data_IF_995066026936
#
_entry.id   IF_995066026936
#
_cell.length_a   1.000
_cell.length_b   1.000
_cell.length_c   1.000
_cell.angle_alpha   90.00
_cell.angle_beta   90.00
_cell.angle_gamma   90.00
#
_symmetry.space_group_name_H-M   'P 1'
#
loop_
_entity.id
_entity.type
_entity.pdbx_description
1 polymer ?
#
# COMPACT_ATOMS: atom_id res chain seq x y z
N UNK A 1 -37.34 10.54 -35.75
CA UNK A 1 -36.99 9.62 -34.66
C UNK A 1 -37.97 10.30 -33.54
N UNK A 2 -39.14 9.83 -32.42
CA UNK A 2 -39.83 10.53 -31.85
C UNK A 2 -39.03 10.44 -30.89
N UNK A 3 -39.18 11.55 -30.04
CA UNK A 3 -38.33 12.38 -28.81
C UNK A 3 -38.59 11.43 -28.36
N UNK A 4 -39.06 10.49 -27.60
CA UNK A 4 -39.17 9.33 -26.68
C UNK A 4 -38.35 8.55 -27.32
N UNK A 5 -37.64 8.13 -28.33
CA UNK A 5 -36.72 6.87 -28.98
C UNK A 5 -34.95 8.20 -28.62
N UNK A 6 -34.94 9.02 -28.93
CA UNK A 6 -34.02 9.91 -28.74
C UNK A 6 -33.74 9.54 -27.17
N UNK A 7 -34.50 10.39 -25.94
CA UNK A 7 -34.45 9.83 -24.62
C UNK A 7 -33.92 8.55 -24.51
N UNK A 8 -34.42 7.15 -25.09
CA UNK A 8 -34.11 6.14 -24.30
C UNK A 8 -32.88 5.29 -25.20
N UNK A 9 -32.47 5.93 -26.28
CA UNK A 9 -31.15 6.07 -26.68
C UNK A 9 -30.05 6.82 -25.74
N UNK A 10 -30.41 7.78 -25.60
CA UNK A 10 -29.57 8.63 -24.65
C UNK A 10 -29.11 8.02 -23.19
N UNK A 11 -30.53 7.80 -22.60
CA UNK A 11 -30.46 6.87 -21.17
C UNK A 11 -29.83 5.71 -21.30
N UNK A 12 -29.63 4.84 -22.44
CA UNK A 12 -28.98 3.91 -22.94
C UNK A 12 -27.30 3.88 -23.03
N UNK A 13 -27.19 4.71 -23.32
CA UNK A 13 -25.87 5.77 -23.94
C UNK A 13 -25.49 5.77 -22.51
N UNK A 14 -25.91 6.59 -21.30
CA UNK A 14 -25.10 6.94 -20.16
C UNK A 14 -25.18 6.24 -18.98
N UNK A 15 -26.31 4.68 -19.46
CA UNK A 15 -26.02 3.90 -18.22
C UNK A 15 -24.89 2.80 -18.66
N UNK A 16 -24.72 3.26 -20.18
CA UNK A 16 -23.03 2.51 -20.36
C UNK A 16 -22.42 2.71 -20.12
N UNK A 17 -21.98 4.29 -20.20
CA UNK A 17 -20.92 4.79 -20.00
C UNK A 17 -20.61 4.52 -18.50
N UNK A 18 -21.69 4.98 -17.77
CA UNK A 18 -21.70 4.51 -16.62
C UNK A 18 -21.40 3.22 -16.05
N UNK A 19 -21.90 2.28 -16.34
CA UNK A 19 -21.28 1.00 -16.08
C UNK A 19 -19.93 1.12 -16.92
N UNK A 20 -18.97 1.25 -17.47
CA UNK A 20 -17.92 1.37 -17.85
C UNK A 20 -17.21 1.88 -17.58
N UNK A 21 -17.30 3.25 -16.75
CA UNK A 21 -16.69 3.67 -15.57
C UNK A 21 -16.63 3.04 -14.15
N UNK A 22 -17.53 2.39 -14.12
CA UNK A 22 -17.38 1.76 -12.43
C UNK A 22 -16.94 0.10 -12.89
N UNK A 23 -17.17 -0.67 -13.80
CA UNK A 23 -16.17 -1.64 -14.41
C UNK A 23 -14.69 -1.40 -14.34
N UNK A 24 -14.34 0.03 -14.81
CA UNK A 24 -12.72 0.34 -14.79
C UNK A 24 -12.46 0.83 -13.36
N UNK A 25 -13.41 1.29 -12.42
CA UNK A 25 -13.01 1.50 -11.31
C UNK A 25 -12.40 0.05 -10.17
N UNK A 26 -13.56 -0.56 -10.66
CA UNK A 26 -13.17 -1.85 -10.24
C UNK A 26 -12.23 -2.52 -10.55
N UNK A 27 -11.69 -2.75 -11.84
CA UNK A 27 -10.90 -3.22 -12.13
C UNK A 27 -9.49 -2.79 -11.54
N UNK A 28 -9.32 -1.41 -11.72
CA UNK A 28 -8.33 -0.86 -10.75
C UNK A 28 -8.12 -1.40 -9.14
N UNK A 29 -9.36 -1.13 -8.49
CA UNK A 29 -9.46 -1.91 -7.69
C UNK A 29 -8.34 -3.30 -7.05
N UNK A 30 -8.45 -4.17 -7.70
CA UNK A 30 -7.86 -5.38 -8.40
C UNK A 30 -6.47 -5.53 -9.20
N UNK A 31 -5.96 -4.45 -9.49
CA UNK A 31 -4.87 -4.75 -9.92
C UNK A 31 -3.37 -4.40 -9.15
N UNK A 32 -2.93 -5.49 -8.55
CA UNK A 32 -1.71 -5.21 -7.31
C UNK A 32 -0.98 -4.27 -8.35
N UNK A 33 -0.20 -3.62 -6.88
CA UNK A 33 0.93 -3.31 -7.17
C UNK A 33 2.24 -4.03 -8.12
N UNK A 34 3.23 -3.18 -8.16
CA UNK A 34 4.46 -3.55 -8.35
C UNK A 34 5.35 -3.75 -6.92
N UNK A 35 6.07 -5.16 -6.63
CA UNK A 35 6.47 -5.29 -5.48
C UNK A 35 7.91 -5.56 -5.63
N UNK A 36 8.94 -4.67 -5.01
CA UNK A 36 10.28 -5.02 -5.52
C UNK A 36 10.70 -6.35 -4.63
N UNK A 37 11.95 -6.76 -5.04
CA UNK A 37 12.79 -8.12 -4.16
C UNK A 37 12.91 -7.24 -2.88
N UNK A 38 12.14 -7.76 -1.85
CA UNK A 38 12.85 -7.60 -0.11
C UNK A 38 13.99 -8.70 -0.11
N UNK A 39 14.64 -7.71 0.53
CA UNK A 39 15.85 -8.49 1.41
C UNK A 39 15.39 -9.71 2.43
N UNK A 40 15.71 -11.00 1.81
CA UNK A 40 15.73 -11.88 2.83
C UNK A 40 15.98 -11.43 4.15
N UNK A 41 16.41 -11.07 4.88
CA UNK A 41 17.39 -11.03 6.15
C UNK A 41 16.64 -9.32 6.85
N UNK A 42 16.80 -9.24 8.24
CA UNK A 42 16.33 -7.98 8.42
C UNK A 42 17.25 -6.81 8.11
N UNK A 43 17.18 -5.39 7.37
CA UNK A 43 18.18 -4.65 6.93
C UNK A 43 18.87 -3.82 7.89
N UNK A 44 20.07 -4.30 8.62
CA UNK A 44 21.13 -3.63 9.40
C UNK A 44 21.19 -2.53 9.69
N UNK A 45 20.71 -1.82 8.49
CA UNK A 45 21.38 -0.10 8.48
C UNK A 45 19.77 0.23 9.37
N UNK A 46 19.00 -0.05 9.29
CA UNK A 46 18.04 0.07 9.49
C UNK A 46 17.40 1.12 11.03
N UNK A 47 16.82 2.16 11.16
CA UNK A 47 16.30 2.65 12.37
C UNK A 47 15.40 1.92 13.45
N UNK A 48 14.43 1.03 12.30
CA UNK A 48 13.48 0.21 12.97
C UNK A 48 14.03 -1.21 14.42
N UNK A 49 13.25 -1.16 15.01
CA UNK A 49 13.54 -2.27 15.82
C UNK A 49 13.49 -4.00 15.66
N UNK A 50 14.20 -4.39 15.51
CA UNK A 50 14.09 -6.26 15.29
C UNK A 50 13.59 -6.38 17.21
N UNK A 51 12.17 -7.31 16.37
CA UNK A 51 11.89 -7.78 18.33
C UNK A 51 13.34 -8.73 18.73
N UNK A 52 13.53 -8.86 20.13
CA UNK A 52 15.01 -9.73 20.71
C UNK A 52 13.93 -10.69 22.04
N UNK A 53 12.62 -10.43 21.97
CA UNK A 53 11.86 -11.44 22.78
C UNK A 53 11.06 -12.91 22.44
N UNK A 54 11.68 -13.38 20.93
CA UNK A 54 11.03 -14.33 19.94
C UNK A 54 9.73 -13.93 19.90
N UNK A 55 9.14 -13.24 19.45
CA UNK A 55 8.08 -12.08 18.64
C UNK A 55 8.83 -11.95 17.16
N UNK A 56 7.43 -12.16 16.57
CA UNK A 56 7.63 -11.72 14.85
C UNK A 56 8.23 -9.77 14.66
N UNK A 57 9.15 -9.84 14.03
CA UNK A 57 8.80 -7.86 13.58
C UNK A 57 8.00 -8.13 12.54
N UNK A 58 6.78 -6.87 12.79
CA UNK A 58 5.90 -6.31 11.96
C UNK A 58 6.01 -5.33 11.33
N UNK A 59 6.36 -5.27 10.28
CA UNK A 59 6.75 -3.91 9.29
C UNK A 59 5.69 -3.27 8.21
N UNK A 60 5.16 -2.48 8.52
CA UNK A 60 3.99 -2.22 7.38
C UNK A 60 4.20 -0.23 7.12
N UNK A 61 4.25 -0.50 5.72
CA UNK A 61 4.39 1.05 5.13
C UNK A 61 3.27 1.33 4.83
N UNK A 62 2.87 2.96 5.00
CA UNK A 62 1.70 3.15 4.79
C UNK A 62 2.16 4.54 3.86
N UNK A 63 1.43 5.52 2.75
CA UNK A 63 1.03 6.59 2.66
C UNK A 63 0.07 7.62 3.06
N UNK A 64 0.37 8.32 4.48
CA UNK A 64 -0.54 9.16 5.11
C UNK A 64 -2.08 8.90 4.91
N UNK A 65 -1.99 9.90 3.55
CA UNK A 65 -3.01 10.34 3.36
C UNK A 65 -4.03 9.40 2.23
N UNK A 66 -3.48 7.99 1.93
CA UNK A 66 -3.86 7.08 1.09
C UNK A 66 -5.56 6.21 1.43
N UNK A 67 -6.66 6.18 0.78
CA UNK A 67 -7.22 5.73 1.21
C UNK A 67 -6.72 3.89 1.36
N UNK A 68 -6.17 3.06 0.90
CA UNK A 68 -5.64 1.99 1.03
C UNK A 68 -4.95 1.75 2.80
N UNK A 69 -3.94 2.88 2.89
CA UNK A 69 -3.43 2.63 4.39
C UNK A 69 -4.72 2.60 5.12
N UNK A 70 -5.79 3.33 5.11
CA UNK A 70 -6.52 3.14 6.26
C UNK A 70 -7.35 1.58 6.16
N UNK A 71 -7.66 1.19 5.11
CA UNK A 71 -7.47 -0.42 5.39
C UNK A 71 -6.56 -1.36 5.66
N UNK A 72 -5.31 -0.85 5.19
CA UNK A 72 -4.64 -2.22 5.86
C UNK A 72 -4.19 -1.67 7.52
N UNK A 73 -4.53 -0.31 7.90
CA UNK A 73 -4.47 0.12 9.66
C UNK A 73 -5.40 -0.99 10.51
N UNK A 74 -6.41 -1.25 9.60
CA UNK A 74 -7.82 -1.54 10.32
C UNK A 74 -8.09 -2.96 10.34
N UNK A 75 -7.16 -3.66 8.86
CA UNK A 75 -6.86 -5.11 9.09
C UNK A 75 -5.56 -5.60 10.31
N UNK A 76 -4.97 -4.63 10.01
CA UNK A 76 -3.49 -4.55 11.19
C UNK A 76 -4.45 -4.64 12.77
N UNK A 77 -5.04 -3.78 13.16
CA UNK A 77 -6.04 -3.68 14.34
C UNK A 77 -6.64 -5.46 14.18
N UNK A 78 -6.89 -6.43 13.30
CA UNK A 78 -8.07 -7.67 13.67
C UNK A 78 -6.85 -8.41 13.76
N UNK A 79 -5.69 -8.13 13.35
CA UNK A 79 -4.43 -9.02 14.16
C UNK A 79 -4.03 -9.06 15.36
N UNK A 80 -3.51 -7.51 15.10
CA UNK A 80 -3.40 -7.41 16.68
C UNK A 80 -4.61 -7.95 18.18
N UNK A 81 -5.33 -7.53 17.53
CA UNK A 81 -6.73 -8.18 18.79
C UNK A 81 -6.64 -9.80 18.90
N UNK A 82 -5.88 -11.11 18.39
CA UNK A 82 -5.46 -11.69 18.38
C UNK A 82 -4.32 -12.96 19.04
N UNK A 83 -3.37 -11.72 18.52
CA UNK A 83 -1.95 -11.81 18.21
C UNK A 83 -0.45 -11.20 18.89
N UNK A 84 -0.97 -9.90 19.59
CA UNK A 84 -0.60 -8.44 19.96
C UNK A 84 0.80 -9.02 21.30
N UNK A 85 0.21 -10.38 21.57
CA UNK A 85 1.68 -10.63 22.22
C UNK A 85 3.13 -11.46 21.37
N UNK A 86 2.18 -11.84 20.33
CA UNK A 86 3.48 -12.62 19.66
C UNK A 86 4.40 -11.46 18.27
N UNK A 87 3.56 -10.50 18.54
CA UNK A 87 3.91 -9.24 17.59
C UNK A 87 4.93 -7.88 18.21
N UNK A 88 5.63 -7.39 17.21
CA UNK A 88 6.01 -6.51 17.35
C UNK A 88 6.12 -5.59 16.26
N UNK A 89 4.52 -5.00 16.18
CA UNK A 89 4.15 -4.22 15.23
C UNK A 89 4.90 -2.87 14.88
N UNK A 90 5.15 -2.51 13.55
CA UNK A 90 5.74 -1.15 13.38
C UNK A 90 5.46 -0.47 12.74
N UNK A 91 4.84 0.44 12.21
CA UNK A 91 4.17 1.43 11.18
C UNK A 91 4.70 2.55 10.68
N UNK A 92 4.91 2.56 9.78
CA UNK A 92 5.68 3.16 8.68
C UNK A 92 4.98 4.23 7.75
N UNK A 93 5.34 5.68 7.76
CA UNK A 93 4.42 6.14 7.37
C UNK A 93 5.78 7.40 6.72
N UNK A 94 5.20 7.23 4.93
CA UNK A 94 6.50 8.10 4.97
C UNK A 94 5.99 9.49 4.84
N UNK A 95 7.04 10.17 4.50
CA UNK A 95 7.28 11.46 4.93
C UNK A 95 7.93 12.47 3.89
N UNK A 96 7.76 13.65 2.71
CA UNK A 96 8.75 14.41 2.02
C UNK A 96 9.70 15.03 2.69
N UNK A 97 10.68 15.45 2.60
CA UNK A 97 11.55 15.82 3.40
C UNK A 97 11.03 17.04 3.70
N UNK A 98 10.30 18.16 3.23
CA UNK A 98 9.74 19.53 3.15
C UNK A 98 8.41 19.53 3.83
N UNK A 99 7.75 18.19 4.20
CA UNK A 99 6.33 18.55 4.80
C UNK A 99 6.33 17.57 6.55
N UNK A 100 7.50 18.10 6.82
CA UNK A 100 7.34 16.77 7.91
C UNK A 100 6.33 17.18 9.02
N UNK A 101 5.99 18.65 9.52
CA UNK A 101 4.97 18.86 10.42
C UNK A 101 3.52 18.87 9.60
N UNK A 102 2.84 18.75 8.78
CA UNK A 102 1.54 18.47 8.62
C UNK A 102 1.07 17.19 8.12
N UNK A 103 1.98 16.22 8.45
CA UNK A 103 1.50 14.59 8.20
C UNK A 103 1.69 13.74 9.59
N UNK A 104 2.47 14.04 10.53
CA UNK A 104 2.61 13.96 11.76
C UNK A 104 1.05 13.82 12.93
N UNK A 105 0.08 14.46 11.97
CA UNK A 105 -1.09 14.69 12.89
C UNK A 105 -2.94 14.40 11.77
N UNK A 106 -2.09 13.62 10.95
CA UNK A 106 -3.26 12.92 10.53
C UNK A 106 -4.19 11.99 11.47
N UNK A 107 -5.53 11.56 11.04
CA UNK A 107 -6.01 10.70 11.34
C UNK A 107 -5.52 9.50 11.92
N UNK A 108 -5.49 9.12 10.40
CA UNK A 108 -4.76 7.72 10.31
C UNK A 108 -3.35 7.63 11.01
N UNK A 109 -2.60 8.43 11.01
CA UNK A 109 -1.26 8.32 12.13
C UNK A 109 -1.74 7.77 13.98
N UNK A 110 -2.72 9.02 14.24
CA UNK A 110 -3.18 8.94 15.39
C UNK A 110 -3.92 7.35 15.60
N UNK A 111 -5.08 6.94 14.52
CA UNK A 111 -5.36 5.96 15.08
C UNK A 111 -4.69 4.39 14.64
N UNK A 112 -3.33 4.63 14.15
CA UNK A 112 -2.64 3.53 14.53
C UNK A 112 -1.42 3.31 15.74
N UNK A 113 -1.69 5.00 16.41
CA UNK A 113 -0.15 5.00 17.61
C UNK A 113 -1.73 3.79 18.51
N UNK A 114 -2.85 4.51 18.47
CA UNK A 114 -4.18 3.82 19.49
C UNK A 114 -3.61 2.25 19.53
N UNK A 115 -3.60 1.67 18.58
CA UNK A 115 -3.54 0.09 18.39
C UNK A 115 -2.45 -0.50 19.17
N UNK A 116 -2.94 -1.46 20.51
CA UNK A 116 -1.80 -2.52 20.77
C UNK A 116 -0.33 -2.24 19.99
N UNK A 117 0.93 -2.45 21.33
CA UNK A 117 2.18 -2.16 21.17
C UNK A 117 2.41 -1.95 20.03
N UNK A 118 1.86 -0.95 18.97
CA UNK A 118 2.30 -0.33 17.24
C UNK A 118 2.97 1.09 18.21
N UNK A 119 4.27 0.95 17.11
CA UNK A 119 5.12 1.63 17.11
C UNK A 119 5.18 2.55 15.62
N UNK A 120 4.76 3.76 15.63
CA UNK A 120 4.67 4.31 14.49
C UNK A 120 6.01 5.23 14.34
N UNK A 121 6.55 5.61 12.89
CA UNK A 121 7.37 6.13 12.74
C UNK A 121 7.19 6.83 11.56
N UNK A 122 8.04 8.10 11.23
CA UNK A 122 8.01 9.06 10.05
C UNK A 122 9.52 8.39 9.31
N UNK A 123 8.71 7.95 7.78
CA UNK A 123 10.03 7.59 7.09
C UNK A 123 10.32 8.67 6.22
N UNK A 124 11.51 9.83 6.78
CA UNK A 124 11.49 10.81 5.65
C UNK A 124 12.53 10.33 4.82
N UNK A 125 11.85 11.28 3.60
CA UNK A 125 12.47 10.73 2.06
C UNK A 125 12.32 9.48 1.81
N UNK A 126 11.57 8.54 2.58
CA UNK A 126 11.49 7.12 2.48
C UNK A 126 12.57 6.01 2.57
N UNK A 127 13.60 6.93 3.47
CA UNK A 127 14.96 5.76 3.30
C UNK A 127 14.16 4.34 4.12
N UNK A 128 13.51 4.17 5.24
CA UNK A 128 13.06 2.62 5.35
C UNK A 128 12.51 1.74 4.37
N UNK A 129 11.63 2.98 4.03
CA UNK A 129 10.72 2.20 2.42
C UNK A 129 12.00 1.55 1.53
N UNK A 130 12.99 2.20 1.19
CA UNK A 130 14.03 1.72 0.16
C UNK A 130 14.46 1.12 0.89
N UNK A 131 15.20 0.49 2.17
CA UNK A 131 16.16 0.11 2.87
C UNK A 131 15.47 -1.68 2.96
N UNK A 132 13.50 -1.41 3.25
CA UNK A 132 12.92 -3.13 3.14
C UNK A 132 12.73 -3.43 1.41
N UNK A 133 13.03 -2.32 0.35
CA UNK A 133 11.89 -2.38 -0.81
C UNK A 133 10.94 -2.26 -0.59
N UNK A 134 9.94 -1.71 -0.29
CA UNK A 134 8.79 -1.14 0.34
C UNK A 134 8.68 -0.10 -1.14
N UNK A 135 7.34 0.37 -1.65
CA UNK A 135 7.01 0.77 -2.73
C UNK A 135 5.71 1.05 -2.90
N UNK A 136 4.74 0.52 -2.11
CA UNK A 136 3.18 0.28 -2.31
C UNK A 136 2.64 0.62 -0.48
N UNK A 137 1.70 1.69 -0.63
CA UNK A 137 1.09 1.75 0.70
C UNK A 137 0.29 0.41 1.07
N UNK A 138 0.48 -0.15 2.15
CA UNK A 138 -0.26 -1.16 2.83
C UNK A 138 0.83 -2.36 2.45
N UNK A 139 1.48 -2.24 2.03
CA UNK A 139 3.45 -3.16 1.73
C UNK A 139 3.67 -3.58 3.27
N UNK A 140 3.41 -5.03 3.83
CA UNK A 140 3.78 -5.39 5.29
C UNK A 140 4.78 -6.76 4.45
N UNK A 141 5.60 -6.46 5.42
CA UNK A 141 6.96 -7.30 6.07
C UNK A 141 6.66 -8.22 7.70
N UNK A 142 7.01 -9.55 7.42
CA UNK A 142 7.21 -10.05 8.60
C UNK A 142 8.37 -10.52 8.57
N UNK A 143 8.97 -10.25 10.06
CA UNK A 143 10.60 -11.49 10.15
C UNK A 143 10.13 -12.22 11.42
N UNK A 144 10.46 -12.79 11.53
CA UNK A 144 10.94 -14.46 12.23
C UNK A 144 11.78 -13.66 13.45
N UNK A 145 12.35 -14.31 14.82
CA UNK A 145 13.28 -13.73 15.50
C UNK A 145 14.77 -13.74 15.61
N UNK A 146 14.82 -14.48 14.14
CA UNK A 146 16.36 -14.40 13.52
C UNK A 146 16.32 -13.18 13.03
N UNK A 147 15.08 -12.61 12.29
CA UNK A 147 15.36 -11.78 11.43
C UNK A 147 15.29 -12.15 9.97
N UNK A 148 15.12 -13.44 9.79
CA UNK A 148 14.40 -13.99 8.82
C UNK A 148 13.33 -13.29 7.83
N UNK A 149 13.02 -12.95 6.61
CA UNK A 149 11.67 -12.58 6.32
C UNK A 149 10.55 -14.43 5.80
N UNK A 150 9.71 -13.94 6.23
CA UNK A 150 8.73 -15.19 6.47
C UNK A 150 7.29 -15.18 5.94
N UNK A 151 6.90 -13.46 5.84
CA UNK A 151 6.17 -13.07 4.72
C UNK A 151 6.47 -11.63 4.26
N UNK A 152 5.72 -11.40 2.90
CA UNK A 152 5.61 -10.36 2.10
C UNK A 152 4.78 -9.83 1.05
N UNK A 153 4.04 -9.42 1.49
CA UNK A 153 2.77 -8.68 0.49
C UNK A 153 1.58 -8.07 1.38
N UNK A 154 0.34 -7.47 0.46
CA UNK A 154 -0.59 -6.97 1.45
C UNK A 154 -1.50 -7.62 2.66
N UNK A 155 -1.94 -6.63 2.82
CA UNK A 155 -3.02 -7.33 4.46
C UNK A 155 -4.51 -6.77 3.99
N UNK A 156 -4.86 -7.00 2.90
CA UNK A 156 -6.18 -6.04 2.26
C UNK A 156 -6.60 -7.09 0.79
N UNK A 157 -7.85 -7.71 0.66
CA UNK A 157 -7.46 -8.33 -0.70
C UNK A 157 -8.04 -7.06 -2.19
N UNK A 158 -8.56 -6.24 -1.60
CA UNK A 158 -8.54 -5.21 -2.93
C UNK A 158 -7.79 -3.44 -2.15
N UNK A 159 -7.95 -2.82 -3.05
CA UNK A 159 -7.58 -0.80 -2.87
C UNK A 159 -8.30 -0.67 -2.36
N UNK A 160 -8.02 -0.50 -0.59
CA UNK A 160 -9.08 0.02 0.06
C UNK A 160 -10.49 -0.48 0.79
N UNK A 161 -9.84 -1.89 0.80
CA UNK A 161 -10.86 -3.11 1.33
C UNK A 161 -10.44 -3.63 2.56
N UNK A 162 -11.61 -3.74 3.39
CA UNK A 162 -11.41 -4.31 4.65
C UNK A 162 -12.13 -5.67 4.52
N UNK A 163 -11.72 -6.26 5.52
CA UNK A 163 -12.08 -7.69 5.71
C UNK A 163 -11.48 -8.74 5.17
N UNK A 164 -11.74 -10.34 5.57
CA UNK A 164 -10.94 -11.23 4.58
C UNK A 164 -10.47 -11.39 4.11
N UNK A 165 -8.79 -11.97 4.07
CA UNK A 165 -7.72 -11.89 3.09
C UNK A 165 -6.54 -12.53 3.10
N UNK A 166 -6.07 -12.76 2.13
CA UNK A 166 -4.59 -14.14 2.68
C UNK A 166 -3.81 -14.00 3.15
N UNK A 167 -3.55 -12.35 3.17
CA UNK A 167 -2.55 -11.71 3.85
C UNK A 167 -2.65 -11.68 5.12
N UNK A 168 -3.63 -11.53 5.89
CA UNK A 168 -3.75 -11.81 7.65
C UNK A 168 -4.00 -13.15 7.88
N UNK A 169 -4.41 -13.73 6.76
CA UNK A 169 -4.68 -15.48 7.39
C UNK A 169 -3.32 -15.74 7.09
N UNK A 170 -2.64 -15.76 6.29
CA UNK A 170 -1.30 -16.37 6.15
C UNK A 170 -0.36 -15.99 7.44
N UNK A 171 -0.48 -14.16 7.75
CA UNK A 171 0.33 -13.62 8.92
C UNK A 171 0.28 -14.31 10.29
N UNK A 172 -1.22 -14.46 10.32
CA UNK A 172 -2.07 -15.16 11.69
C UNK A 172 -1.70 -17.18 11.67
N UNK A 173 -1.46 -17.78 10.63
CA UNK A 173 -0.73 -18.54 11.01
C UNK A 173 0.73 -19.02 11.15
N UNK A 174 1.59 -17.69 10.69
CA UNK A 174 2.60 -18.10 11.10
C UNK A 174 3.06 -17.55 12.20
N UNK A 175 2.12 -16.74 12.70
CA UNK A 175 2.48 -16.26 14.31
C UNK A 175 1.93 -16.87 15.40
N UNK A 176 0.95 -17.86 14.91
CA UNK A 176 0.14 -19.19 16.17
C UNK A 176 0.86 -20.19 16.11
N UNK A 177 1.76 -20.40 15.08
CA UNK A 177 2.29 -22.10 15.14
C UNK A 177 3.28 -21.78 16.62
N UNK A 178 3.58 -22.39 17.21
CA UNK A 178 4.36 -22.02 18.25
C UNK A 178 6.02 -22.54 17.21
N UNK A 179 6.85 -21.62 17.63
CA UNK A 179 8.49 -21.71 17.45
C UNK A 179 8.96 -23.02 17.64
N UNK A 180 8.40 -24.06 18.11
CA UNK A 180 9.16 -25.46 18.57
C UNK A 180 8.11 -25.92 17.64
N UNK A 181 6.86 -25.93 16.56
CA UNK A 181 6.84 -26.80 15.66
C UNK A 181 7.24 -26.41 14.59
N UNK A 182 7.98 -25.32 14.14
CA UNK A 182 8.63 -24.82 13.12
C UNK A 182 10.17 -25.81 13.04
N UNK A 183 10.13 -26.14 13.76
CA UNK A 183 11.83 -26.87 14.37
C UNK A 183 11.66 -28.28 13.91
N UNK A 184 10.39 -28.84 14.16
CA UNK A 184 10.31 -30.44 14.39
C UNK A 184 9.47 -31.41 13.12
N UNK A 185 10.36 -31.55 12.58
CA UNK A 185 10.34 -32.76 11.16
C UNK A 185 10.32 -32.14 9.61
N UNK A 186 11.28 -31.76 9.64
CA UNK A 186 11.53 -31.63 8.23
C UNK A 186 13.39 -32.10 7.56
N UNK A 187 13.24 -32.62 6.43
CA UNK A 187 14.30 -33.51 6.47
C UNK A 187 15.23 -32.56 5.58
N UNK A 188 16.64 -32.65 6.55
CA UNK A 188 17.75 -31.70 5.60
C UNK A 188 17.52 -31.55 4.14
N UNK A 189 16.98 -32.16 3.45
CA UNK A 189 17.21 -31.98 1.92
C UNK A 189 16.07 -30.96 1.03
N UNK A 190 15.15 -29.97 1.91
CA UNK A 190 14.60 -29.37 1.44
C UNK A 190 15.24 -27.80 1.94
N UNK A 191 15.64 -26.79 1.08
CA UNK A 191 16.45 -25.49 1.38
C UNK A 191 15.03 -24.56 1.41
N UNK A 192 15.28 -23.75 2.78
CA UNK A 192 14.68 -22.81 3.13
C UNK A 192 13.18 -22.76 3.33
N UNK A 193 13.14 -21.83 4.78
CA UNK A 193 11.79 -21.84 4.62
C UNK A 193 11.39 -20.76 3.65
N UNK A 194 10.43 -21.27 2.50
CA UNK A 194 9.53 -20.49 1.83
C UNK A 194 8.98 -18.85 2.23
N UNK A 195 9.50 -18.21 1.76
CA UNK A 195 8.68 -16.40 1.88
C UNK A 195 7.32 -16.87 1.92
N UNK A 196 6.33 -16.79 2.56
CA UNK A 196 5.01 -16.55 2.05
C UNK A 196 4.66 -14.91 1.17
N UNK A 197 4.41 -14.97 0.36
CA UNK A 197 3.77 -13.71 -0.55
C UNK A 197 2.36 -13.24 -0.80
N UNK A 198 2.00 -12.76 -0.48
CA UNK A 198 0.42 -12.30 -1.24
C UNK A 198 0.72 -10.63 -1.94
N UNK A 199 -0.48 -10.38 -2.79
CA UNK A 199 -0.60 -9.61 -3.60
C UNK A 199 -0.43 -7.98 -2.79
N UNK A 200 0.13 -7.01 -2.96
CA UNK A 200 -0.34 -5.78 -2.55
C UNK A 200 -1.32 -4.66 -3.28
N UNK A 201 -2.07 -4.32 -2.74
CA UNK A 201 -3.37 -3.70 -3.63
C UNK A 201 -3.15 -2.28 -2.79
N UNK A 202 -2.09 -1.44 -3.10
CA UNK A 202 -1.77 -0.07 -2.57
C UNK A 202 -1.21 0.89 -3.69
N UNK A 203 -1.54 2.38 -3.59
CA UNK A 203 -0.96 3.47 -4.28
C UNK A 203 0.59 3.36 -3.91
N UNK A 204 1.36 3.92 -4.86
CA UNK A 204 2.59 4.32 -4.82
C UNK A 204 2.88 4.87 -3.22
N UNK A 205 4.29 4.52 -2.89
CA UNK A 205 4.40 5.31 -1.39
C UNK A 205 4.71 6.73 -1.41
N UNK A 206 5.61 6.64 -2.67
CA UNK A 206 6.36 8.07 -3.28
C UNK A 206 5.24 8.72 -3.83
N UNK A 207 5.01 10.42 -4.11
CA UNK A 207 4.34 11.00 -4.99
C UNK A 207 5.60 11.02 -6.01
N UNK A 208 5.56 10.16 -7.18
CA UNK A 208 6.16 10.19 -8.16
C UNK A 208 6.30 12.09 -8.66
N UNK A 209 7.86 12.69 -8.37
CA UNK A 209 8.34 13.57 -9.56
C UNK A 209 7.95 13.13 -10.97
N UNK A 210 7.21 12.78 -11.37
CA UNK A 210 6.95 12.26 -13.00
C UNK A 210 5.41 11.87 -12.97
N UNK A 211 4.96 12.92 -13.03
CA UNK A 211 3.51 13.65 -13.93
C UNK A 211 4.70 14.59 -14.74
N UNK A 212 5.32 15.20 -14.65
CA UNK A 212 5.87 16.29 -15.65
C UNK A 212 6.93 15.83 -16.84
N UNK A 213 7.29 14.88 -16.32
CA UNK A 213 8.10 14.20 -17.63
C UNK A 213 7.31 13.59 -18.71
N UNK A 214 6.33 13.03 -18.76
CA UNK A 214 5.68 12.39 -19.59
C UNK A 214 4.17 13.11 -20.18
N UNK A 215 4.63 14.41 -20.38
CA UNK A 215 3.12 14.97 -21.15
C UNK A 215 4.36 15.41 -22.33
N UNK A 216 4.03 15.09 -23.54
CA UNK A 216 4.42 15.89 -25.18
C UNK A 216 3.84 17.07 -25.37
N UNK A 217 4.86 17.66 -25.69
CA UNK A 217 4.80 19.60 -25.33
C UNK A 217 3.51 19.69 -26.44
N UNK A 218 2.19 18.38 -26.77
CA UNK A 218 1.30 18.71 -27.93
C UNK A 218 0.21 19.69 -27.28
N UNK A 219 -0.03 19.39 -26.01
CA UNK A 219 -0.78 20.03 -25.07
C UNK A 219 -1.13 21.32 -25.15
N UNK A 220 -0.11 22.12 -24.59
CA UNK A 220 0.21 23.86 -24.51
C UNK A 220 -0.11 24.90 -25.59
N UNK A 221 -0.26 24.19 -26.83
CA UNK A 221 -0.24 25.15 -27.62
C UNK A 221 -1.71 25.28 -28.02
N UNK A 222 -2.90 24.71 -27.70
CA UNK A 222 -4.20 25.12 -27.86
C UNK A 222 -4.77 25.98 -26.83
N UNK A 223 -3.97 27.26 -26.73
CA UNK A 223 -4.12 28.26 -25.69
C UNK A 223 -4.25 29.46 -25.72
N UNK A 224 -3.14 30.14 -27.06
CA UNK A 224 -2.96 31.47 -27.81
C UNK A 224 -2.76 31.74 -29.63
N UNK A 225 -4.16 31.54 -29.92
CA UNK A 225 -4.33 32.11 -31.06
C UNK A 225 -5.50 33.36 -30.38
N UNK A 226 -4.70 34.51 -29.88
CA UNK A 226 -5.48 35.78 -30.40
C UNK A 226 -5.72 35.76 -31.48
N UNK A 227 -6.53 36.52 -32.57
CA UNK A 227 -6.58 37.06 -33.60
C UNK A 227 -6.54 38.16 -33.38
N UNK A 228 -5.13 39.09 -33.86
CA UNK A 228 -4.57 40.63 -33.63
C UNK A 228 -4.98 40.94 -35.05
N UNK A 229 -6.06 41.68 -35.34
CA UNK A 229 -6.08 43.11 -36.20
C UNK A 229 -6.28 42.54 -37.50
N UNK A 230 -7.02 43.35 -38.48
CA UNK A 230 -6.82 44.42 -38.94
C UNK A 230 -7.95 44.83 -40.03
N UNK A 231 -8.19 45.90 -39.79
CA UNK A 231 -9.39 46.33 -41.13
C UNK A 231 -10.20 47.81 -40.74
N UNK A 232 -9.12 48.69 -40.65
CA UNK A 232 -9.58 50.29 -40.62
C UNK A 232 -9.44 50.29 -42.26
N UNK A 233 -10.45 51.10 -42.52
CA UNK A 233 -10.69 52.52 -43.54
C UNK A 233 -10.28 52.49 -44.52
N UNK A 234 -11.45 52.43 -45.81
CA UNK A 234 -11.21 53.72 -46.89
C UNK A 234 -13.14 53.52 -47.28
#
# INVERSE_FOLDING_TARGET
MSARILSYLAGIAWLGAAGAGIASLWHYSLIPAGVHKAGRSWPQASALSKAADGRFSLVMFLHPECPCSRASVEELSVLLARHADRILPQVVFFTPVDKKTEWSDTRLWRQARELPGVRTRMDEAGREAERFGASSSGETFVYDSQGTLVFHGGVTSARGHEGDNDGLAAIGNLVGKSAAETSGTRSPDEGGQDEVKTPVYGCPLHEEREVEKALPEAVLKIGSEQPSGQGGKQ
#
